data_IF_518838529336
#
_entry.id   IF_518838529336
#
_cell.length_a   1.000
_cell.length_b   1.000
_cell.length_c   1.000
_cell.angle_alpha   90.00
_cell.angle_beta   90.00
_cell.angle_gamma   90.00
#
_symmetry.space_group_name_H-M   'P 1'
#
loop_
_entity.id
_entity.type
_entity.pdbx_description
1 polymer ?
#
# COMPACT_ATOMS: atom_id res chain seq x y z
N UNK A 1 -20.81 -15.71 -9.23
CA UNK A 1 -19.78 -15.78 -10.41
C UNK A 1 -20.04 -13.77 -11.20
N UNK A 2 -19.67 -13.36 -11.01
CA UNK A 2 -19.75 -11.77 -11.18
C UNK A 2 -19.10 -11.87 -13.23
N UNK A 3 -20.16 -12.35 -13.63
CA UNK A 3 -19.46 -12.37 -15.29
C UNK A 3 -19.86 -11.09 -15.85
N UNK A 4 -19.21 -10.12 -15.88
CA UNK A 4 -19.16 -9.25 -16.76
C UNK A 4 -19.90 -9.33 -18.32
N UNK A 5 -21.17 -8.48 -18.42
CA UNK A 5 -21.64 -8.78 -20.07
C UNK A 5 -20.49 -8.04 -20.94
N UNK A 6 -20.98 -8.86 -22.23
CA UNK A 6 -20.05 -8.27 -23.34
C UNK A 6 -20.46 -6.54 -23.11
N UNK A 7 -21.87 -6.07 -23.63
CA UNK A 7 -22.37 -5.23 -23.43
C UNK A 7 -21.70 -4.18 -22.41
N UNK A 8 -21.31 -4.40 -21.06
CA UNK A 8 -21.15 -3.87 -20.21
C UNK A 8 -19.37 -3.71 -20.76
N UNK A 9 -18.19 -4.72 -21.07
CA UNK A 9 -17.26 -4.52 -21.51
C UNK A 9 -16.73 -3.48 -22.52
N UNK A 10 -18.14 -3.49 -23.42
CA UNK A 10 -17.73 -3.09 -24.69
C UNK A 10 -17.96 -1.38 -24.50
N UNK A 11 -19.22 -1.19 -23.30
CA UNK A 11 -19.23 0.18 -23.20
C UNK A 11 -18.19 0.62 -22.53
N UNK A 12 -17.39 0.38 -21.43
CA UNK A 12 -16.05 -0.07 -20.79
C UNK A 12 -14.69 0.35 -21.69
N UNK A 13 -14.86 0.04 -22.58
CA UNK A 13 -13.83 -0.51 -23.51
C UNK A 13 -13.75 0.96 -24.55
N UNK A 14 -15.18 1.39 -24.88
CA UNK A 14 -14.78 2.36 -25.57
C UNK A 14 -14.83 3.92 -24.64
N UNK A 15 -15.15 3.64 -23.70
CA UNK A 15 -15.29 4.73 -22.53
C UNK A 15 -13.59 4.82 -22.31
N UNK A 16 -12.69 4.35 -22.24
CA UNK A 16 -11.44 3.60 -22.03
C UNK A 16 -10.42 4.59 -23.30
N UNK A 17 -11.26 4.16 -24.34
CA UNK A 17 -10.32 4.64 -25.63
C UNK A 17 -10.83 6.40 -25.39
N UNK A 18 -12.36 6.17 -25.35
CA UNK A 18 -12.82 8.00 -25.44
C UNK A 18 -11.46 9.04 -24.56
N UNK A 19 -11.42 8.39 -23.32
CA UNK A 19 -10.93 9.03 -22.37
C UNK A 19 -8.99 9.81 -23.09
N UNK A 20 -8.74 8.88 -23.79
CA UNK A 20 -7.38 9.16 -24.51
C UNK A 20 -6.16 8.57 -23.52
N UNK A 21 -6.93 7.97 -22.32
CA UNK A 21 -5.55 7.12 -21.70
C UNK A 21 -5.07 5.89 -22.23
N UNK A 22 -5.85 5.57 -23.01
CA UNK A 22 -5.35 4.36 -23.73
C UNK A 22 -4.64 4.79 -25.59
N UNK A 23 -3.47 4.91 -25.67
CA UNK A 23 -3.19 5.27 -26.83
C UNK A 23 -2.27 4.48 -27.52
N UNK A 24 -2.11 3.34 -27.18
CA UNK A 24 -0.84 2.51 -28.02
C UNK A 24 -2.42 1.44 -28.89
N UNK A 25 -1.52 1.68 -30.64
CA UNK A 25 -2.62 1.45 -31.29
C UNK A 25 -3.22 -0.29 -31.31
N UNK A 26 -1.92 -0.91 -30.66
CA UNK A 26 -2.39 -2.24 -29.97
C UNK A 26 -3.37 -2.40 -29.14
N UNK A 27 -3.01 -1.87 -28.27
CA UNK A 27 -4.49 -2.33 -27.00
C UNK A 27 -5.48 -1.91 -27.66
N UNK A 28 -5.48 -0.57 -28.24
CA UNK A 28 -6.73 0.21 -28.95
C UNK A 28 -7.87 -1.12 -29.85
N UNK A 29 -6.50 -1.65 -30.77
CA UNK A 29 -6.69 -2.88 -31.54
C UNK A 29 -7.73 -3.89 -30.56
N UNK A 30 -7.24 -4.51 -29.29
CA UNK A 30 -7.41 -5.54 -28.67
C UNK A 30 -9.23 -5.13 -28.25
N UNK A 31 -8.81 -4.01 -27.33
CA UNK A 31 -9.90 -3.36 -26.81
C UNK A 31 -11.07 -3.28 -28.03
N UNK A 32 -10.89 -3.13 -29.27
CA UNK A 32 -12.19 -3.47 -30.37
C UNK A 32 -12.67 -4.55 -31.05
N UNK A 33 -11.72 -5.79 -30.19
CA UNK A 33 -11.63 -7.05 -31.08
C UNK A 33 -12.92 -7.29 -30.45
N UNK A 34 -13.44 -8.37 -31.18
CA UNK A 34 -14.76 -9.20 -30.86
C UNK A 34 -14.52 -10.33 -29.67
N UNK A 35 -12.99 -10.61 -29.34
CA UNK A 35 -12.34 -11.15 -28.22
C UNK A 35 -11.58 -10.02 -27.14
N UNK A 36 -12.66 -9.29 -26.75
CA UNK A 36 -12.03 -8.46 -25.97
C UNK A 36 -12.00 -9.03 -24.67
N UNK A 37 -13.20 -9.58 -24.05
CA UNK A 37 -13.17 -10.42 -23.03
C UNK A 37 -12.33 -11.51 -22.54
N UNK A 38 -12.01 -12.32 -23.79
CA UNK A 38 -10.99 -13.60 -23.60
C UNK A 38 -9.45 -13.21 -23.29
N UNK A 39 -9.11 -11.45 -24.19
CA UNK A 39 -7.78 -10.85 -24.75
C UNK A 39 -7.73 -10.58 -23.04
N UNK A 40 -8.28 -9.51 -22.50
CA UNK A 40 -8.43 -8.88 -21.21
C UNK A 40 -8.04 -9.73 -19.87
N UNK A 41 -8.80 -10.74 -20.30
CA UNK A 41 -8.55 -11.68 -19.09
C UNK A 41 -6.93 -12.78 -19.05
N UNK A 42 -6.84 -13.43 -20.46
CA UNK A 42 -5.63 -13.86 -20.51
C UNK A 42 -4.43 -12.68 -20.18
N UNK A 43 -4.70 -11.27 -20.68
CA UNK A 43 -3.37 -10.42 -20.48
C UNK A 43 -3.61 -10.46 -18.61
N UNK A 44 -4.68 -10.28 -17.81
CA UNK A 44 -4.46 -10.22 -16.28
C UNK A 44 -4.08 -11.53 -15.95
N UNK A 45 -4.43 -12.17 -16.37
CA UNK A 45 -4.00 -13.63 -15.55
C UNK A 45 -2.61 -14.14 -16.52
N UNK A 46 -1.99 -13.37 -17.25
CA UNK A 46 -0.68 -13.53 -17.37
C UNK A 46 0.50 -12.60 -16.51
N UNK A 47 -0.11 -11.27 -16.75
CA UNK A 47 0.35 -10.11 -15.67
C UNK A 47 0.59 -10.43 -13.77
N UNK A 48 -0.47 -11.33 -13.65
CA UNK A 48 -0.66 -11.79 -12.74
C UNK A 48 0.38 -12.93 -12.19
N UNK A 49 0.34 -13.68 -13.04
CA UNK A 49 1.47 -14.82 -12.86
C UNK A 49 2.66 -14.32 -13.11
N UNK A 50 2.55 -13.43 -13.40
CA UNK A 50 4.35 -13.00 -14.23
C UNK A 50 4.67 -11.50 -12.89
N UNK A 51 4.13 -10.74 -12.78
CA UNK A 51 4.17 -9.83 -11.95
C UNK A 51 3.70 -9.73 -10.38
N UNK A 52 3.38 -10.26 -10.16
CA UNK A 52 2.28 -10.59 -9.17
C UNK A 52 1.95 -11.77 -7.87
N UNK A 53 2.23 -12.94 -8.49
CA UNK A 53 2.22 -13.96 -7.95
C UNK A 53 3.56 -14.53 -7.31
N UNK A 54 4.66 -14.12 -7.74
CA UNK A 54 6.18 -14.58 -7.39
C UNK A 54 6.25 -13.82 -5.87
N UNK A 55 5.63 -12.46 -5.88
CA UNK A 55 5.97 -11.83 -4.39
C UNK A 55 4.35 -11.74 -3.73
N UNK A 56 3.31 -12.44 -3.96
CA UNK A 56 2.12 -12.61 -3.94
C UNK A 56 2.47 -12.22 -2.31
N UNK A 57 2.87 -13.10 -1.70
CA UNK A 57 2.84 -13.72 -0.05
C UNK A 57 3.00 -12.29 0.52
N UNK A 58 4.10 -11.21 0.18
CA UNK A 58 5.04 -10.32 0.35
C UNK A 58 4.28 -9.06 0.73
N UNK A 59 3.37 -8.66 -0.52
CA UNK A 59 3.19 -8.00 -1.22
C UNK A 59 1.89 -7.84 0.02
N UNK A 60 0.75 -8.98 0.19
CA UNK A 60 -0.25 -9.33 0.75
C UNK A 60 0.05 -8.83 2.33
N UNK A 61 1.53 -9.57 2.77
CA UNK A 61 1.88 -9.05 4.10
C UNK A 61 1.84 -7.43 4.88
N UNK A 62 2.68 -6.68 3.57
CA UNK A 62 2.84 -5.26 3.41
C UNK A 62 1.26 -4.74 3.84
N UNK A 63 0.70 -4.95 3.16
CA UNK A 63 -1.22 -4.71 3.07
C UNK A 63 -1.61 -5.16 4.58
N UNK A 64 -1.49 -6.55 5.17
CA UNK A 64 -2.39 -7.05 6.62
C UNK A 64 -1.57 -6.25 7.25
N UNK A 65 -0.12 -5.94 7.11
CA UNK A 65 0.53 -5.14 8.43
C UNK A 65 -0.14 -4.06 8.83
N UNK A 66 -0.83 -2.65 7.64
CA UNK A 66 -1.32 -1.71 7.32
C UNK A 66 -3.16 -1.96 8.13
N UNK A 67 -3.69 -3.26 7.99
CA UNK A 67 -4.53 -3.10 8.44
C UNK A 67 -4.69 -2.99 9.61
N UNK A 68 -3.36 -4.41 10.26
CA UNK A 68 -3.63 -4.43 11.92
C UNK A 68 -3.51 -3.13 12.28
N UNK A 69 -2.43 -2.33 11.95
CA UNK A 69 -2.29 -0.74 12.23
C UNK A 69 -3.30 -0.12 12.38
N UNK A 70 -4.30 0.39 11.35
CA UNK A 70 -5.25 1.15 11.06
C UNK A 70 -6.29 0.39 12.29
N UNK A 71 -6.85 -1.11 12.57
CA UNK A 71 -7.50 -1.33 13.38
C UNK A 71 -7.29 -0.98 15.08
N UNK A 72 -5.89 -1.38 15.28
CA UNK A 72 -5.64 -0.53 16.57
C UNK A 72 -5.64 0.70 16.57
N UNK A 73 -4.83 1.96 15.56
CA UNK A 73 -5.54 3.16 16.20
C UNK A 73 -6.98 3.75 16.19
N UNK A 74 -7.71 2.73 15.13
CA UNK A 74 -9.46 2.88 15.02
C UNK A 74 -9.27 3.03 16.99
N UNK A 75 -9.47 2.10 18.05
CA UNK A 75 -9.50 1.33 19.08
C UNK A 75 -8.84 2.72 20.01
N UNK A 76 -7.84 3.66 19.71
CA UNK A 76 -7.31 4.15 20.57
C UNK A 76 -7.79 5.83 20.23
N UNK A 77 -8.07 6.32 19.18
CA UNK A 77 -8.18 7.28 18.27
C UNK A 77 -9.10 7.63 17.63
N UNK A 78 -9.86 6.81 17.39
CA UNK A 78 -10.94 7.15 16.58
C UNK A 78 -11.16 7.40 14.95
N UNK A 79 -11.99 7.78 14.20
CA UNK A 79 -11.94 7.80 12.91
C UNK A 79 -11.09 8.66 11.84
N UNK A 80 -11.42 10.05 12.91
CA UNK A 80 -10.54 11.37 12.04
C UNK A 80 -9.32 10.91 12.18
N UNK A 81 -8.33 10.18 13.15
CA UNK A 81 -7.01 10.16 13.34
C UNK A 81 -6.70 8.82 12.07
N UNK A 82 -7.63 8.17 12.25
CA UNK A 82 -7.59 7.30 10.95
C UNK A 82 -7.23 7.67 9.75
N UNK A 83 -8.09 8.23 9.25
CA UNK A 83 -8.50 8.89 7.75
C UNK A 83 -7.47 10.17 7.49
N UNK A 84 -7.35 10.54 8.36
CA UNK A 84 -6.30 11.70 8.35
C UNK A 84 -4.83 11.19 7.92
N UNK A 85 -4.53 9.87 8.95
CA UNK A 85 -3.04 9.15 8.73
C UNK A 85 -3.18 8.25 7.15
N UNK A 86 -4.50 8.10 6.91
CA UNK A 86 -3.99 7.48 5.28
C UNK A 86 -3.46 8.00 4.20
N UNK A 87 -3.10 9.57 4.36
CA UNK A 87 -2.69 9.97 3.34
C UNK A 87 -3.00 11.81 2.93
N UNK A 88 -2.11 12.34 2.68
CA UNK A 88 -1.48 13.57 3.47
C UNK A 88 -3.03 14.50 2.47
N UNK A 89 -3.12 14.02 1.60
CA UNK A 89 -4.36 14.62 0.50
C UNK A 89 -5.83 14.45 1.32
N UNK A 90 -5.68 13.17 2.13
CA UNK A 90 -7.07 12.88 2.49
C UNK A 90 -7.06 13.98 3.90
N UNK A 91 -8.35 14.29 4.38
CA UNK A 91 -9.11 14.96 5.65
C UNK A 91 -10.64 14.65 5.99
N UNK A 92 -10.43 14.19 7.20
CA UNK A 92 -11.52 14.32 7.71
C UNK A 92 -12.51 15.59 8.12
N UNK A 93 -13.77 15.81 7.70
CA UNK A 93 -14.27 16.62 8.06
C UNK A 93 -15.85 16.71 7.61
N UNK A 94 -16.59 17.62 8.94
CA UNK A 94 -18.17 17.06 8.71
C UNK A 94 -18.52 15.61 8.59
N UNK A 95 -17.99 14.73 9.47
CA UNK A 95 -18.42 13.61 9.53
C UNK A 95 -18.14 13.00 7.89
N UNK A 96 -17.26 13.22 6.52
CA UNK A 96 -16.91 12.72 5.96
C UNK A 96 -15.53 12.86 5.37
N UNK A 97 -15.15 12.02 5.09
CA UNK A 97 -13.64 12.09 3.90
C UNK A 97 -13.63 12.88 2.95
N UNK A 98 -12.70 13.93 2.37
CA UNK A 98 -12.31 14.55 1.69
C UNK A 98 -11.43 14.03 1.29
N UNK A 99 -11.60 13.85 -0.37
CA UNK A 99 -10.83 13.15 -1.22
C UNK A 99 -10.28 14.45 -2.55
N UNK A 100 -8.84 14.55 -2.56
CA UNK A 100 -8.85 16.04 -3.56
C UNK A 100 -8.98 15.21 -4.79
N UNK A 101 -9.51 15.76 -5.95
CA UNK A 101 -9.62 15.56 -7.26
C UNK A 101 -10.38 14.28 -7.83
N UNK A 102 -11.06 14.00 -6.91
CA UNK A 102 -12.53 13.51 -6.68
C UNK A 102 -13.10 14.80 -7.71
N UNK A 103 -14.38 14.34 -8.59
CA UNK A 103 -15.53 14.80 -9.71
C UNK A 103 -16.25 15.74 -8.42
N UNK A 104 -16.43 17.12 -8.69
CA UNK A 104 -17.40 17.77 -7.42
C UNK A 104 -18.93 16.94 -6.90
N UNK A 105 -18.73 16.13 -6.18
CA UNK A 105 -19.66 15.64 -5.74
C UNK A 105 -19.53 14.60 -4.35
N UNK A 106 -20.29 15.44 -3.65
CA UNK A 106 -20.64 14.74 -1.87
C UNK A 106 -21.48 13.68 -1.91
N UNK A 107 -20.53 12.55 -1.68
CA UNK A 107 -21.17 11.13 -2.14
C UNK A 107 -22.17 10.99 -0.73
N UNK A 108 -23.37 10.52 -0.41
CA UNK A 108 -23.45 10.16 1.10
C UNK A 108 -23.56 8.44 1.02
N UNK A 109 -22.79 8.13 2.15
CA UNK A 109 -22.50 6.75 2.02
C UNK A 109 -23.84 5.63 2.14
N UNK A 110 -25.09 6.28 3.00
CA UNK A 110 -26.38 6.20 2.95
C UNK A 110 -26.10 4.43 4.01
N UNK A 111 -25.53 4.88 4.78
CA UNK A 111 -25.59 3.03 5.92
C UNK A 111 -24.61 1.91 5.03
N UNK A 112 -24.30 1.57 3.77
CA UNK A 112 -23.27 1.10 2.87
C UNK A 112 -21.87 1.05 3.71
N UNK A 113 -21.28 1.99 4.01
CA UNK A 113 -20.46 2.12 4.90
C UNK A 113 -19.14 2.39 3.83
N UNK A 114 -17.54 2.56 4.30
CA UNK A 114 -16.46 2.64 3.48
C UNK A 114 -15.80 1.81 3.59
N UNK A 115 -15.66 1.06 2.11
CA UNK A 115 -14.40 0.22 2.41
C UNK A 115 -12.77 0.48 1.93
N UNK A 116 -12.02 0.42 3.17
CA UNK A 116 -10.51 1.14 3.24
C UNK A 116 -9.73 -0.19 2.51
N UNK A 117 -9.10 0.25 1.24
CA UNK A 117 -8.14 -0.80 1.24
C UNK A 117 -6.91 -0.71 0.81
N UNK A 118 -5.65 -0.58 1.76
CA UNK A 118 -4.61 -0.28 1.46
C UNK A 118 -3.84 -1.44 0.29
N UNK A 119 -3.33 -0.72 -0.59
CA UNK A 119 -2.38 -0.60 -1.93
C UNK A 119 -0.98 -0.48 -1.65
N UNK A 120 0.18 -1.30 -2.61
CA UNK A 120 1.23 -1.44 -2.49
C UNK A 120 1.36 -0.45 -4.08
N UNK A 121 0.79 -0.52 -4.64
CA UNK A 121 0.81 0.26 -6.25
C UNK A 121 0.12 1.23 -6.21
N UNK A 122 -0.92 2.08 -5.38
CA UNK A 122 -1.71 3.34 -5.56
C UNK A 122 -0.85 4.61 -5.50
N UNK A 123 0.39 4.69 -4.53
CA UNK A 123 1.26 5.81 -4.45
C UNK A 123 1.42 6.50 -5.36
N UNK A 124 1.91 7.41 -6.16
CA UNK A 124 2.22 8.45 -4.24
C UNK A 124 0.39 8.34 -4.40
N UNK A 125 -0.40 8.11 -4.91
CA UNK A 125 -2.44 8.92 -4.76
C UNK A 125 -2.77 8.56 -3.92
N UNK A 126 -4.51 8.23 -4.11
CA UNK A 126 -5.38 7.71 -3.43
C UNK A 126 -6.18 7.91 -4.33
N UNK A 127 -7.10 6.80 -4.33
CA UNK A 127 -8.21 6.75 -5.27
C UNK A 127 -10.01 5.99 -5.09
N UNK A 128 -10.62 6.32 -5.04
CA UNK A 128 -12.04 6.48 -4.93
C UNK A 128 -12.78 5.61 -6.14
N UNK A 129 -13.52 4.66 -5.40
CA UNK A 129 -15.05 3.54 -6.07
C UNK A 129 -15.91 4.30 -5.47
N UNK A 130 -16.66 5.06 -6.13
CA UNK A 130 -17.78 5.21 -5.82
C UNK A 130 -19.04 4.69 -6.65
N UNK A 131 -19.39 4.18 -7.66
CA UNK A 131 -19.91 3.43 -8.74
C UNK A 131 -20.49 1.96 -8.71
N UNK A 132 -21.38 1.72 -9.17
CA UNK A 132 -21.68 0.55 -9.78
C UNK A 132 -21.92 -0.42 -8.41
N UNK A 133 -22.08 -1.50 -8.58
CA UNK A 133 -22.50 -3.21 -7.24
C UNK A 133 -21.89 -2.97 -6.07
N UNK A 134 -20.34 -2.17 -6.45
CA UNK A 134 -18.99 -2.49 -5.32
C UNK A 134 -19.69 -1.22 -4.49
N UNK A 135 -18.86 -2.00 -2.71
CA UNK A 135 -19.15 -0.85 -1.97
C UNK A 135 -18.44 0.43 -1.84
N UNK A 136 -18.52 1.36 -1.64
CA UNK A 136 -18.16 2.69 -1.33
C UNK A 136 -16.57 2.43 -0.87
N UNK A 137 -15.50 2.85 -2.04
CA UNK A 137 -14.20 2.29 -1.73
C UNK A 137 -13.13 3.49 -1.68
N UNK A 138 -12.36 3.41 -0.63
CA UNK A 138 -11.11 4.16 -0.81
C UNK A 138 -9.88 3.47 -0.57
N UNK A 139 -9.04 3.59 -1.60
CA UNK A 139 -7.82 2.77 -1.96
C UNK A 139 -6.84 3.81 -1.79
N UNK A 140 -5.85 3.38 -0.48
CA UNK A 140 -4.66 4.41 -0.24
C UNK A 140 -3.62 3.65 -0.39
N UNK A 141 -2.15 4.29 0.31
CA UNK A 141 -1.17 3.52 0.14
C UNK A 141 -0.42 2.80 1.39
N UNK A 142 -0.45 1.69 1.33
CA UNK A 142 -0.42 0.86 2.41
C UNK A 142 1.43 1.45 3.05
N UNK A 143 0.86 1.21 4.62
CA UNK A 143 2.63 1.86 5.56
C UNK A 143 3.36 0.84 4.75
N UNK A 144 4.92 1.17 4.79
CA UNK A 144 5.74 0.87 4.77
C UNK A 144 5.95 0.32 3.01
N UNK A 145 5.41 0.63 2.28
CA UNK A 145 5.66 0.14 0.73
C UNK A 145 7.37 1.18 0.22
N UNK A 146 7.55 2.28 0.65
CA UNK A 146 8.99 2.73 0.37
C UNK A 146 10.18 1.18 0.50
N UNK A 147 9.86 0.70 1.54
CA UNK A 147 10.80 -0.49 1.78
C UNK A 147 10.38 -1.49 1.05
N UNK A 148 9.68 -1.37 0.26
CA UNK A 148 9.30 -2.74 -0.17
C UNK A 148 9.80 -2.81 -1.57
N UNK A 149 9.64 -1.52 -2.17
CA UNK A 149 10.47 -1.35 -3.69
C UNK A 149 11.32 -0.70 -4.11
N UNK A 150 12.13 -1.16 -2.82
CA UNK A 150 13.52 0.01 -2.74
C UNK A 150 13.55 1.40 -3.45
N UNK A 151 12.22 1.85 -3.44
CA UNK A 151 12.05 3.25 -3.53
C UNK A 151 12.83 4.47 -2.91
N UNK A 152 14.04 3.73 -3.16
CA UNK A 152 14.87 4.62 -2.42
C UNK A 152 15.67 5.66 -3.30
N UNK A 153 14.80 6.40 -4.53
CA UNK A 153 15.28 7.12 -5.62
C UNK A 153 14.91 9.17 -4.64
N UNK A 154 15.16 8.33 -3.28
CA UNK A 154 15.38 9.59 -2.44
C UNK A 154 17.24 9.83 -2.23
N UNK A 155 17.73 10.99 -2.39
CA UNK A 155 19.27 10.78 -2.59
C UNK A 155 19.85 10.54 -1.24
N UNK A 156 19.29 10.96 0.28
CA UNK A 156 19.60 10.50 1.85
C UNK A 156 19.35 8.86 1.68
N UNK A 157 18.73 7.66 0.31
CA UNK A 157 18.67 6.67 0.67
C UNK A 157 19.72 5.46 0.64
N UNK A 158 20.37 6.21 -0.32
CA UNK A 158 21.72 5.21 -0.26
C UNK A 158 23.19 5.44 0.90
N UNK A 159 22.94 6.79 1.52
CA UNK A 159 23.72 7.02 2.27
C UNK A 159 23.96 5.99 3.75
N UNK A 160 22.31 5.98 4.09
CA UNK A 160 22.37 4.77 5.46
C UNK A 160 22.40 3.63 4.69
N UNK A 161 22.01 2.96 3.67
CA UNK A 161 22.33 1.88 2.98
C UNK A 161 23.81 1.20 3.07
N UNK A 162 24.80 2.66 2.41
CA UNK A 162 26.10 2.32 2.73
C UNK A 162 26.63 2.54 4.19
N UNK A 163 25.98 3.47 5.11
CA UNK A 163 26.50 3.35 6.79
C UNK A 163 26.30 2.33 7.52
N UNK A 164 24.84 1.47 7.34
CA UNK A 164 24.76 0.34 8.11
C UNK A 164 24.26 -0.69 7.29
N UNK A 165 24.25 -0.43 6.14
CA UNK A 165 24.01 -1.98 5.43
C UNK A 165 22.28 -1.92 4.77
N UNK A 166 22.46 -2.38 3.37
CA UNK A 166 20.73 -2.28 3.02
C UNK A 166 19.85 -3.15 3.63
N UNK A 167 19.83 -4.51 4.41
CA UNK A 167 18.89 -4.66 5.65
C UNK A 167 18.49 -4.34 6.59
N UNK A 168 19.53 -3.94 7.32
CA UNK A 168 19.31 -2.88 8.53
C UNK A 168 18.41 -1.88 7.93
N UNK A 169 18.97 -0.88 6.90
CA UNK A 169 18.20 0.22 6.82
C UNK A 169 16.56 0.05 6.28
N UNK A 170 16.59 -1.21 5.46
CA UNK A 170 15.12 -1.71 5.14
C UNK A 170 14.45 -1.98 6.15
N UNK A 171 14.88 -2.44 7.57
CA UNK A 171 14.13 -2.89 8.06
C UNK A 171 13.79 -1.72 9.55
N UNK A 172 14.81 -0.81 9.46
CA UNK A 172 14.65 0.35 10.22
C UNK A 172 13.65 1.44 9.31
N UNK A 173 13.47 1.33 7.88
CA UNK A 173 12.52 1.99 7.79
C UNK A 173 10.93 1.50 7.52
N UNK A 174 11.01 -0.21 7.48
CA UNK A 174 9.80 -0.53 8.09
C UNK A 174 9.43 -0.78 9.39
N UNK A 175 9.97 -0.70 10.09
CA UNK A 175 9.46 -0.32 11.60
C UNK A 175 9.14 1.26 11.42
N UNK A 176 8.62 2.02 10.93
CA UNK A 176 7.43 2.95 11.09
C UNK A 176 6.10 2.66 11.38
N UNK A 177 5.71 1.39 11.41
CA UNK A 177 4.94 0.45 12.14
C UNK A 177 5.63 -0.54 13.00
N UNK A 178 4.72 -0.64 14.07
CA UNK A 178 5.69 -2.04 15.13
C UNK A 178 5.51 -2.94 14.23
N UNK A 179 6.27 -3.75 14.56
CA UNK A 179 6.25 -5.10 14.06
C UNK A 179 6.95 -6.55 14.66
N UNK A 180 6.73 -7.65 14.60
CA UNK A 180 7.55 -8.69 14.84
C UNK A 180 7.96 -9.23 14.01
N UNK A 181 8.81 -9.76 14.35
CA UNK A 181 10.42 -10.88 13.30
C UNK A 181 9.58 -11.39 12.37
N UNK A 182 8.66 -12.19 12.56
CA UNK A 182 7.98 -12.93 11.39
C UNK A 182 7.19 -12.05 10.67
N UNK A 183 6.42 -10.97 11.19
CA UNK A 183 5.86 -9.72 10.07
C UNK A 183 6.57 -9.15 9.04
N UNK A 184 8.07 -9.15 9.59
CA UNK A 184 9.21 -8.30 9.08
C UNK A 184 9.65 -9.49 7.85
N UNK A 185 9.95 -10.62 8.49
CA UNK A 185 10.77 -11.38 7.34
C UNK A 185 10.21 -11.38 5.93
N UNK A 186 8.26 -12.34 6.41
CA UNK A 186 7.50 -12.06 5.47
C UNK A 186 7.35 -10.64 4.30
N UNK A 187 7.28 -9.75 5.25
CA UNK A 187 7.22 -8.32 4.04
C UNK A 187 8.46 -7.87 3.83
N UNK A 188 9.62 -8.32 4.26
CA UNK A 188 10.65 -7.99 3.49
C UNK A 188 11.48 -8.89 2.91
N UNK A 189 10.63 -10.03 2.77
CA UNK A 189 11.23 -11.43 2.21
C UNK A 189 13.04 -11.74 2.60
N UNK A 190 12.88 -11.84 3.75
CA UNK A 190 14.17 -11.90 4.68
C UNK A 190 13.79 -13.30 5.55
N UNK A 191 14.84 -14.34 5.70
CA UNK A 191 15.07 -14.94 6.40
C UNK A 191 15.25 -14.91 8.03
N UNK A 192 13.73 -15.71 8.81
CA UNK A 192 13.58 -14.91 10.03
C UNK A 192 14.84 -14.80 10.92
N UNK A 193 15.71 -15.66 10.78
CA UNK A 193 17.03 -15.59 11.82
C UNK A 193 17.60 -14.26 11.24
N UNK A 194 17.99 -14.16 10.44
CA UNK A 194 18.70 -12.91 9.77
C UNK A 194 17.94 -11.71 9.72
N UNK A 195 16.49 -11.87 10.09
CA UNK A 195 16.23 -10.66 10.55
C UNK A 195 16.01 -10.00 12.25
N UNK A 196 16.23 -11.43 12.87
CA UNK A 196 16.55 -11.60 13.89
C UNK A 196 17.75 -10.89 14.58
N UNK A 197 18.66 -11.75 13.57
CA UNK A 197 20.04 -10.61 14.26
C UNK A 197 20.47 -9.18 13.62
N UNK A 198 19.96 -8.87 12.34
CA UNK A 198 19.54 -7.47 12.41
C UNK A 198 18.99 -6.72 13.60
N UNK A 199 17.57 -6.82 14.00
CA UNK A 199 16.79 -6.46 15.10
C UNK A 199 17.89 -6.30 16.25
N UNK A 200 18.23 -7.39 16.71
CA UNK A 200 19.33 -7.85 17.68
C UNK A 200 20.43 -6.45 17.63
N UNK A 201 21.06 -6.66 16.63
CA UNK A 201 22.04 -5.40 16.41
C UNK A 201 21.39 -3.90 16.69
N UNK A 202 20.24 -3.53 15.41
CA UNK A 202 19.48 -2.36 15.57
C UNK A 202 18.94 -1.84 16.83
N UNK A 203 18.82 -2.82 17.76
CA UNK A 203 18.45 -2.82 19.03
C UNK A 203 19.43 -1.99 20.23
N UNK A 204 20.77 -3.14 20.25
CA UNK A 204 21.70 -2.83 20.72
C UNK A 204 22.41 -1.48 20.54
N UNK A 205 22.17 -0.93 19.29
CA UNK A 205 22.91 0.41 18.42
C UNK A 205 21.86 1.49 19.23
N UNK A 206 20.29 0.89 20.26
CA UNK A 206 19.88 1.88 20.44
C UNK A 206 18.79 2.56 19.44
N UNK A 207 18.56 2.29 18.63
CA UNK A 207 17.64 2.53 17.24
C UNK A 207 16.41 2.06 17.42
N UNK A 208 15.74 0.77 18.30
CA UNK A 208 14.76 0.01 18.45
C UNK A 208 15.10 -0.02 20.10
N UNK A 209 13.35 -0.40 20.32
CA UNK A 209 12.87 -0.82 21.24
C UNK A 209 12.29 -2.39 21.11
N UNK A 210 11.71 -2.79 22.02
CA UNK A 210 10.12 -4.13 22.02
C UNK A 210 9.96 -3.87 23.16
N UNK A 211 9.11 -4.68 22.93
CA UNK A 211 7.59 -4.65 23.60
C UNK A 211 6.59 -6.16 23.01
N UNK A 212 6.34 -7.06 24.44
CA UNK A 212 5.36 -8.11 24.33
C UNK A 212 4.06 -7.37 24.06
N UNK A 213 3.53 -8.06 22.95
CA UNK A 213 2.23 -7.06 22.72
C UNK A 213 1.32 -9.02 22.29
N UNK A 214 0.69 -9.50 23.68
CA UNK A 214 0.51 -10.69 23.80
C UNK A 214 1.50 -12.19 23.69
N UNK A 215 1.15 -12.51 22.22
CA UNK A 215 2.41 -13.85 22.23
C UNK A 215 3.13 -13.20 21.51
N UNK A 216 3.50 -12.39 21.08
CA UNK A 216 4.36 -11.97 20.07
C UNK A 216 5.50 -10.77 20.88
N UNK A 217 6.35 -10.69 20.43
CA UNK A 217 7.49 -9.42 20.57
C UNK A 217 7.11 -8.72 19.18
N UNK A 218 7.13 -7.34 19.71
CA UNK A 218 6.80 -5.72 18.68
C UNK A 218 7.92 -5.59 18.85
N UNK A 219 9.18 -5.20 17.50
CA UNK A 219 9.87 -3.90 17.50
C UNK A 219 9.31 -2.51 17.12
N UNK A 220 9.79 -1.83 18.01
CA UNK A 220 9.56 -0.15 17.52
C UNK A 220 10.61 0.65 17.48
N UNK A 221 10.89 1.57 16.36
CA UNK A 221 11.68 2.44 16.51
C UNK A 221 11.97 3.50 17.76
N UNK A 222 13.10 3.84 18.35
CA UNK A 222 13.10 5.02 19.36
C UNK A 222 13.20 6.12 18.10
N UNK A 223 13.46 7.20 19.31
CA UNK A 223 13.34 8.80 18.76
C UNK A 223 14.96 8.44 17.82
N UNK A 224 15.84 8.13 18.13
CA UNK A 224 17.34 7.92 17.46
C UNK A 224 17.06 7.43 15.98
N UNK A 225 16.22 6.44 16.50
CA UNK A 225 15.97 5.63 14.84
C UNK A 225 15.17 6.40 13.97
N UNK A 226 14.28 7.19 14.63
CA UNK A 226 13.03 8.02 13.93
C UNK A 226 14.27 9.26 13.02
N UNK A 227 15.01 10.03 14.06
CA UNK A 227 15.79 11.15 13.48
C UNK A 227 16.66 10.27 12.31
N UNK A 228 17.51 9.26 12.35
CA UNK A 228 17.92 8.78 11.41
C UNK A 228 17.69 8.49 9.88
N UNK A 229 16.26 8.25 10.00
CA UNK A 229 15.50 8.48 8.63
C UNK A 229 14.85 9.71 8.08
N UNK A 230 14.55 10.75 8.99
CA UNK A 230 14.69 11.99 8.66
C UNK A 230 15.96 12.78 8.21
N UNK A 231 16.93 12.52 8.92
CA UNK A 231 17.95 13.23 8.06
C UNK A 231 18.25 12.68 7.16
N UNK A 232 17.80 11.98 6.19
CA UNK A 232 17.76 11.10 4.90
C UNK A 232 16.98 11.90 3.96
N UNK A 233 15.68 12.56 4.50
CA UNK A 233 15.07 13.46 3.71
C UNK A 233 15.41 14.78 3.55
N UNK A 234 16.48 15.36 4.74
CA UNK A 234 16.66 16.96 4.12
C UNK A 234 17.98 17.21 3.39
N UNK A 235 18.19 15.87 2.90
CA UNK A 235 19.60 16.07 1.70
C UNK A 235 19.30 15.90 0.65
#
# INVERSE_FOLDING_TARGET
>A
MLSTSPVQARHEAERCIATGVVRDPRVIAVLRSDDLIGSVVRAMDQAWRSLLAPDWDQLRAVCERDVVYRVGQLGQSGWATVLDGLHGDLTWKDNGVSVPNAAPATVTLGGDGLLLIPSVFIGPGVAAHLDGTWPKTLIYPARGTAALWGVHDTPGGEALEALMGRSRARLLAALETPASTTQLAKSLDMAVGAVGDHLTVLRRAGLLRRARSGRSVLYHRTALGDSLLRAQEDL
#
